data_IF_824066313432
#
_entry.id   IF_824066313432
#
_cell.length_a   1.000
_cell.length_b   1.000
_cell.length_c   1.000
_cell.angle_alpha   90.00
_cell.angle_beta   90.00
_cell.angle_gamma   90.00
#
_symmetry.space_group_name_H-M   'P 1'
#
loop_
_entity.id
_entity.type
_entity.pdbx_description
1 polymer ?
#
# COMPACT_ATOMS: atom_id res chain seq x y z
N UNK A 1 -16.67 -1.29 -6.17
CA UNK A 1 -16.78 -0.31 -5.07
C UNK A 1 -16.91 -1.50 -4.03
N UNK A 2 -16.14 -1.34 -2.89
CA UNK A 2 -16.16 -2.18 -1.96
C UNK A 2 -16.95 -1.34 -0.14
N UNK A 3 -17.79 -2.25 0.08
CA UNK A 3 -19.04 -0.97 1.08
C UNK A 3 -18.54 -1.86 2.51
N UNK A 4 -18.85 -1.62 3.79
CA UNK A 4 -18.96 -2.13 4.67
C UNK A 4 -20.32 -2.56 5.22
N UNK A 5 -20.21 -2.83 6.60
CA UNK A 5 -21.29 -3.59 7.16
C UNK A 5 -22.38 -2.70 6.96
N UNK A 6 -22.56 -1.15 7.11
CA UNK A 6 -23.25 0.29 7.30
C UNK A 6 -23.95 0.37 5.31
N UNK A 7 -23.47 -0.22 4.21
CA UNK A 7 -23.25 -0.10 3.47
C UNK A 7 -22.11 1.18 2.60
N UNK A 8 -21.18 2.02 3.73
CA UNK A 8 -20.42 3.16 2.67
C UNK A 8 -19.29 3.00 2.26
N UNK A 9 -19.09 3.29 1.08
CA UNK A 9 -18.09 2.82 0.52
C UNK A 9 -16.91 3.26 1.18
N UNK A 10 -16.04 1.97 1.40
CA UNK A 10 -14.66 2.78 1.88
C UNK A 10 -13.50 2.41 0.76
N UNK A 11 -13.74 1.31 0.33
CA UNK A 11 -12.68 1.50 -1.36
C UNK A 11 -13.56 0.99 -2.49
N UNK A 12 -12.96 1.52 -3.31
CA UNK A 12 -12.71 1.35 -5.22
C UNK A 12 -11.58 0.87 -5.29
N UNK A 13 -11.72 -0.26 -6.05
CA UNK A 13 -10.44 -1.36 -7.24
C UNK A 13 -11.42 -1.24 -8.53
N UNK A 14 -10.33 0.02 -9.73
CA UNK A 14 -10.72 -0.76 -11.10
C UNK A 14 -9.30 -1.44 -11.62
N UNK A 15 -9.54 -2.24 -12.59
CA UNK A 15 -9.12 -2.44 -13.65
C UNK A 15 -9.32 -2.83 -14.65
N UNK A 16 -8.47 -3.44 -15.36
CA UNK A 16 -8.73 -3.81 -17.13
C UNK A 16 -9.68 -5.41 -17.16
N UNK A 17 -9.69 -6.40 -16.30
CA UNK A 17 -9.89 -7.53 -16.11
C UNK A 17 -10.48 -8.31 -14.84
N UNK A 18 -11.53 -8.98 -14.27
CA UNK A 18 -11.96 -9.39 -13.01
C UNK A 18 -11.99 -10.86 -13.36
N UNK A 19 -11.89 -11.92 -12.04
CA UNK A 19 -12.42 -13.15 -12.18
C UNK A 19 -13.27 -13.08 -10.66
N UNK A 20 -14.64 -13.67 -10.67
CA UNK A 20 -15.28 -13.66 -9.48
C UNK A 20 -15.32 -15.48 -9.41
N UNK A 21 -15.22 -15.94 -8.16
CA UNK A 21 -15.61 -17.20 -8.01
C UNK A 21 -16.70 -17.52 -6.88
N UNK A 22 -17.84 -17.29 -7.38
CA UNK A 22 -19.06 -16.99 -6.51
C UNK A 22 -19.67 -17.23 -5.42
N UNK A 23 -19.19 -19.32 -5.92
CA UNK A 23 -18.87 -20.16 -4.36
C UNK A 23 -17.87 -19.80 -3.60
N UNK A 24 -16.85 -19.10 -3.34
CA UNK A 24 -15.96 -18.93 -1.90
C UNK A 24 -16.11 -17.81 -2.28
N UNK A 25 -16.64 -16.70 -2.70
CA UNK A 25 -16.25 -15.40 -2.54
C UNK A 25 -15.10 -14.62 -2.82
N UNK A 26 -14.19 -15.44 -3.73
CA UNK A 26 -13.10 -14.91 -3.88
C UNK A 26 -12.74 -13.91 -5.46
N UNK A 27 -12.41 -13.09 -5.04
CA UNK A 27 -11.94 -12.05 -6.88
C UNK A 27 -10.69 -12.14 -6.77
N UNK A 28 -10.66 -11.81 -8.25
CA UNK A 28 -8.92 -11.28 -8.70
C UNK A 28 -9.41 -10.18 -9.66
N UNK A 29 -8.15 -9.62 -9.69
CA UNK A 29 -8.53 -7.94 -10.99
C UNK A 29 -7.00 -7.71 -11.03
N UNK A 30 -6.98 -8.10 -12.61
CA UNK A 30 -5.85 -7.81 -13.47
C UNK A 30 -5.75 -6.62 -14.54
N UNK A 31 -4.93 -5.83 -14.69
CA UNK A 31 -4.54 -5.17 -15.47
C UNK A 31 -4.52 -3.16 -15.09
N UNK A 32 -3.56 -2.81 -14.74
CA UNK A 32 -3.49 -1.55 -14.68
C UNK A 32 -4.39 -1.44 -13.47
N UNK A 33 -4.44 -1.93 -12.28
CA UNK A 33 -5.23 -2.05 -11.17
C UNK A 33 -5.10 -0.92 -10.29
N UNK A 34 -6.16 0.00 -10.13
CA UNK A 34 -6.02 1.23 -9.20
C UNK A 34 -7.04 1.09 -8.44
N UNK A 35 -6.68 1.19 -6.71
CA UNK A 35 -6.98 0.74 -5.46
C UNK A 35 -7.63 2.65 -5.38
N UNK A 36 -8.05 3.32 -4.32
CA UNK A 36 -8.56 3.83 -3.68
C UNK A 36 -8.93 4.12 -2.86
N UNK A 37 -8.39 3.96 -1.49
CA UNK A 37 -8.94 4.10 0.02
C UNK A 37 -9.70 5.44 -0.02
N UNK A 38 -10.58 4.87 1.81
CA UNK A 38 -11.42 6.46 2.37
C UNK A 38 -10.38 7.41 2.64
N UNK A 39 -9.30 7.41 2.52
CA UNK A 39 -8.67 8.77 3.29
C UNK A 39 -7.49 8.98 1.89
N UNK A 40 -8.33 8.66 0.50
CA UNK A 40 -7.56 9.32 -0.48
C UNK A 40 -6.17 8.70 -1.11
N UNK A 41 -5.97 7.83 -0.21
CA UNK A 41 -4.75 7.10 -0.88
C UNK A 41 -5.02 5.95 -2.50
N UNK A 42 -4.07 6.32 -3.37
CA UNK A 42 -4.18 5.66 -4.25
C UNK A 42 -2.84 4.47 -4.39
N UNK A 43 -3.50 3.36 -4.66
CA UNK A 43 -2.80 1.84 -4.74
C UNK A 43 -2.59 1.58 -6.69
N UNK A 44 -1.37 1.53 -6.79
CA UNK A 44 -1.33 1.10 -8.57
C UNK A 44 -0.61 -0.26 -8.27
N UNK A 45 -1.15 -1.16 -9.45
CA UNK A 45 -0.54 -2.42 -9.13
C UNK A 45 -1.08 -3.35 -10.76
N UNK A 46 -0.67 -4.57 -10.59
CA UNK A 46 -0.66 -5.20 -12.53
C UNK A 46 -1.90 -6.11 -11.73
N UNK A 47 -1.79 -6.74 -10.54
CA UNK A 47 -2.85 -7.51 -10.39
C UNK A 47 -3.02 -7.52 -8.42
N UNK A 48 -4.27 -7.94 -8.02
CA UNK A 48 -5.25 -8.00 -6.76
C UNK A 48 -6.01 -9.55 -6.74
N UNK A 49 -5.77 -9.78 -5.43
CA UNK A 49 -6.42 -11.09 -5.26
C UNK A 49 -7.05 -10.87 -3.60
N UNK A 50 -8.69 -10.80 -3.50
CA UNK A 50 -8.80 -11.08 -2.66
C UNK A 50 -9.50 -12.64 -1.86
N UNK A 51 -9.32 -12.81 -0.72
CA UNK A 51 -9.45 -13.96 0.30
C UNK A 51 -9.99 -13.64 1.51
N UNK A 52 -11.79 -13.52 1.50
CA UNK A 52 -12.66 -13.77 2.56
C UNK A 52 -11.90 -14.80 3.56
N UNK A 53 -11.86 -15.64 3.53
CA UNK A 53 -11.04 -16.67 4.48
C UNK A 53 -10.50 -15.69 5.55
N UNK A 54 -9.04 -14.84 4.63
CA UNK A 54 -8.47 -14.23 5.63
C UNK A 54 -8.49 -12.66 5.65
N UNK A 55 -9.83 -12.72 5.23
CA UNK A 55 -9.84 -11.04 4.92
C UNK A 55 -9.19 -10.10 4.63
N UNK A 56 -7.90 -10.45 3.36
CA UNK A 56 -6.91 -9.67 3.11
C UNK A 56 -6.79 -9.66 1.51
N UNK A 57 -6.47 -8.08 0.92
CA UNK A 57 -6.11 -8.66 -0.57
C UNK A 57 -4.75 -8.47 -0.29
N UNK A 58 -4.56 -9.42 -1.40
CA UNK A 58 -2.96 -9.79 -1.73
C UNK A 58 -1.97 -9.29 -3.06
N UNK A 59 -1.13 -9.32 -3.48
CA UNK A 59 -0.72 -8.97 -4.92
C UNK A 59 0.65 -9.34 -4.48
N UNK A 60 1.51 -10.11 -5.14
CA UNK A 60 2.92 -9.94 -5.41
C UNK A 60 3.35 -9.47 -6.37
N UNK A 61 3.58 -8.28 -7.29
CA UNK A 61 3.74 -7.58 -8.46
C UNK A 61 3.75 -6.00 -7.60
N UNK A 62 4.52 -5.51 -8.32
CA UNK A 62 4.91 -4.10 -7.94
C UNK A 62 3.53 -3.21 -7.57
N UNK A 63 4.01 -2.51 -6.78
CA UNK A 63 2.96 -1.42 -6.24
C UNK A 63 3.98 -0.50 -5.63
N UNK A 64 2.68 0.97 -6.30
CA UNK A 64 3.05 2.00 -5.79
C UNK A 64 1.74 2.82 -5.21
N UNK A 65 1.77 3.26 -3.63
CA UNK A 65 0.82 3.50 -3.03
C UNK A 65 1.54 5.29 -3.04
N UNK A 66 0.26 6.42 -3.84
CA UNK A 66 0.37 7.82 -3.65
C UNK A 66 -0.23 8.45 -2.35
N UNK A 67 0.08 8.98 -1.28
CA UNK A 67 -0.87 9.81 -0.65
C UNK A 67 -1.21 11.21 -0.44
N UNK A 68 -2.65 11.15 -0.30
CA UNK A 68 -2.69 12.90 -0.13
C UNK A 68 -1.85 13.88 -0.11
N UNK A 69 -0.93 13.80 0.65
CA UNK A 69 0.20 14.22 1.34
C UNK A 69 0.87 14.76 0.34
N UNK A 70 1.34 14.03 -0.46
CA UNK A 70 2.39 13.69 -1.31
C UNK A 70 3.48 12.81 -0.96
N UNK A 71 3.06 11.74 0.00
CA UNK A 71 3.97 10.84 0.29
C UNK A 71 3.86 9.57 -1.08
N UNK A 72 5.11 8.97 -1.57
CA UNK A 72 5.22 8.05 -2.27
C UNK A 72 5.77 6.85 -2.09
N UNK A 73 4.96 5.80 -1.56
CA UNK A 73 5.76 4.78 -1.14
C UNK A 73 5.41 3.72 -1.79
N UNK A 74 6.92 2.94 -2.40
CA UNK A 74 7.30 1.93 -3.59
C UNK A 74 7.85 0.44 -2.83
N UNK A 75 7.36 -1.23 -3.52
CA UNK A 75 7.72 -1.78 -3.23
C UNK A 75 7.22 -3.05 -4.45
N UNK A 76 7.45 -4.31 -3.41
CA UNK A 76 7.41 -5.08 -4.20
C UNK A 76 6.01 -6.14 -2.89
N UNK A 77 5.21 -6.59 -3.76
CA UNK A 77 4.31 -7.46 -3.16
C UNK A 77 3.64 -6.83 -1.69
N UNK A 78 2.37 -7.14 -1.40
CA UNK A 78 1.55 -6.26 -0.56
C UNK A 78 0.23 -7.24 -0.36
N UNK A 79 0.17 -7.09 1.70
CA UNK A 79 -0.98 -7.14 2.09
C UNK A 79 -2.06 -5.83 2.77
N UNK A 80 -3.11 -6.06 2.48
CA UNK A 80 -3.70 -5.18 2.57
C UNK A 80 -5.30 -5.93 3.47
N UNK A 81 -5.98 -4.82 4.32
CA UNK A 81 -6.84 -5.10 4.57
C UNK A 81 -8.42 -4.51 3.50
N UNK A 82 -9.50 -5.05 3.50
CA UNK A 82 -10.59 -4.86 2.39
C UNK A 82 -10.45 -3.39 2.13
N UNK A 83 -10.40 -2.14 3.11
CA UNK A 83 -10.61 -0.71 3.16
C UNK A 83 -9.18 0.11 2.36
N UNK A 84 -8.15 -0.65 2.29
CA UNK A 84 -6.91 -0.41 2.22
C UNK A 84 -6.24 0.69 3.61
N UNK A 85 -6.44 0.48 4.53
CA UNK A 85 -6.20 1.10 5.53
C UNK A 85 -5.13 0.64 6.19
N UNK A 86 -5.09 -0.49 6.09
CA UNK A 86 -3.41 -1.21 6.99
C UNK A 86 -2.90 -2.07 5.46
N UNK A 87 -1.60 -1.70 4.85
CA UNK A 87 -0.97 -2.02 4.02
C UNK A 87 0.17 -2.16 4.49
N UNK A 88 0.68 -3.50 4.28
CA UNK A 88 2.29 -3.88 4.53
C UNK A 88 2.67 -4.25 2.75
N UNK A 89 4.21 -4.13 2.69
CA UNK A 89 4.46 -4.34 1.53
C UNK A 89 5.58 -4.71 2.28
N UNK A 90 5.67 -6.04 1.23
CA UNK A 90 6.78 -7.15 2.00
C UNK A 90 8.04 -7.46 1.37
N UNK A 91 8.07 -6.45 0.33
CA UNK A 91 9.58 -6.94 -0.40
C UNK A 91 10.31 -5.11 -0.79
N UNK A 92 11.79 -5.12 -0.77
CA UNK A 92 12.44 -3.75 -1.59
C UNK A 92 11.13 -2.73 -1.19
N UNK A 93 11.21 -2.21 -0.32
CA UNK A 93 10.32 -0.63 0.23
C UNK A 93 10.79 0.32 0.42
N UNK A 94 11.10 1.25 -0.88
CA UNK A 94 11.17 2.79 -0.85
C UNK A 94 10.13 3.67 -0.66
N UNK A 95 10.90 5.06 -0.25
CA UNK A 95 9.60 6.18 -0.11
C UNK A 95 10.29 6.98 -0.02
N UNK A 96 9.14 8.39 -0.26
CA UNK A 96 9.37 9.86 -0.39
C UNK A 96 8.54 9.97 0.34
N UNK A 97 8.96 10.76 1.51
CA UNK A 97 7.90 11.59 2.44
C UNK A 97 8.26 12.93 1.89
N UNK A 98 7.02 14.13 2.12
CA UNK A 98 7.33 14.88 1.95
C UNK A 98 7.74 15.89 3.04
N UNK A 99 7.31 15.52 4.37
CA UNK A 99 7.49 15.94 5.16
C UNK A 99 7.77 14.97 6.13
N UNK A 100 8.87 15.10 7.09
CA UNK A 100 9.01 14.33 8.39
C UNK A 100 9.10 15.66 9.60
N UNK A 101 8.62 15.15 10.29
CA UNK A 101 8.18 16.09 11.51
C UNK A 101 9.49 16.44 12.26
N UNK A 102 9.68 17.28 12.81
CA UNK A 102 10.83 18.01 13.02
C UNK A 102 11.22 17.17 13.88
N UNK A 103 10.58 16.76 15.10
CA UNK A 103 11.23 15.65 16.10
C UNK A 103 12.06 14.59 15.32
N UNK A 104 11.63 13.73 14.02
CA UNK A 104 12.28 12.85 13.96
C UNK A 104 13.28 13.29 12.74
N UNK A 105 13.42 14.38 12.21
CA UNK A 105 14.47 15.08 11.76
C UNK A 105 16.18 14.85 12.68
N UNK A 106 15.71 15.13 13.86
CA UNK A 106 16.85 15.07 14.64
C UNK A 106 17.36 13.73 14.95
N UNK A 107 16.47 12.82 14.46
CA UNK A 107 17.07 11.45 14.76
C UNK A 107 17.96 11.01 13.65
N UNK A 108 17.81 11.46 12.50
CA UNK A 108 18.64 11.33 10.99
C UNK A 108 19.66 12.02 11.19
N UNK A 109 20.01 13.39 11.52
CA UNK A 109 20.93 14.09 11.83
C UNK A 109 22.17 13.95 12.61
N UNK A 110 21.81 13.06 13.49
CA UNK A 110 22.72 12.12 14.92
C UNK A 110 23.03 11.15 14.05
N UNK A 111 22.60 10.24 13.32
CA UNK A 111 22.78 8.99 12.84
C UNK A 111 23.89 9.26 11.79
N UNK A 112 23.72 10.44 11.07
CA UNK A 112 24.68 11.12 9.90
C UNK A 112 25.96 11.08 10.89
N UNK A 113 26.21 11.88 11.85
CA UNK A 113 27.16 12.32 12.67
C UNK A 113 28.41 10.97 13.20
N UNK A 114 27.39 9.75 13.48
CA UNK A 114 28.19 8.59 14.01
C UNK A 114 28.56 7.71 13.08
N UNK A 115 28.45 8.27 11.70
CA UNK A 115 29.18 7.28 10.29
C UNK A 115 30.27 8.44 10.06
N UNK A 116 30.30 9.79 10.06
CA UNK A 116 31.24 9.84 9.60
C UNK A 116 32.68 9.96 10.62
N UNK A 117 31.84 9.55 11.76
CA UNK A 117 33.61 9.20 13.06
C UNK A 117 34.01 8.14 12.98
N UNK A 118 33.74 6.99 11.83
CA UNK A 118 34.56 5.32 12.34
C UNK A 118 35.32 5.59 10.80
N UNK A 119 35.31 6.59 9.71
CA UNK A 119 36.60 6.67 8.54
C UNK A 119 37.63 7.48 9.19
N UNK A 120 38.31 7.90 10.41
CA UNK A 120 39.12 8.25 10.32
C UNK A 120 40.21 7.81 11.71
N UNK A 121 40.50 6.62 11.10
CA UNK A 121 41.62 6.43 12.22
C UNK A 121 42.10 5.66 11.16
#
# INVERSE_FOLDING_TARGET
>A
ILYDSLGIGRSTLTGKRGLLREKSARFSIYGDVVGVSKDSAVLKTQSLFWNPDTKKITTDDFVEINRKNGDIIKGWGMIADRDLQNIEITRNVSGIVKSIPETEKRKFEKKKDSIGAETSH
#
